data_IF_187088521249
#
_entry.id   IF_187088521249
#
_cell.length_a   1.000
_cell.length_b   1.000
_cell.length_c   1.000
_cell.angle_alpha   90.00
_cell.angle_beta   90.00
_cell.angle_gamma   90.00
#
_symmetry.space_group_name_H-M   'P 1'
#
loop_
_entity.id
_entity.type
_entity.pdbx_description
1 polymer ?
#
# COMPACT_ATOMS: atom_id res chain seq x y z
N UNK A 1 6.25 30.93 4.53
CA UNK A 1 6.99 30.26 3.13
C UNK A 1 7.29 29.28 3.31
N UNK A 2 6.98 27.87 2.29
CA UNK A 2 7.78 26.61 2.85
C UNK A 2 9.36 26.35 1.97
N UNK A 3 10.54 26.90 3.06
CA UNK A 3 11.26 26.90 1.78
C UNK A 3 11.83 25.14 1.44
N UNK A 4 11.42 24.78 -0.17
CA UNK A 4 11.55 23.54 -0.65
C UNK A 4 13.17 23.45 -0.39
N UNK A 5 14.05 24.03 -0.44
CA UNK A 5 15.32 23.32 -0.44
C UNK A 5 15.90 23.29 0.93
N UNK A 6 14.89 23.02 2.14
CA UNK A 6 15.33 22.50 3.39
C UNK A 6 14.50 21.05 3.35
N UNK A 7 13.89 20.10 1.77
CA UNK A 7 13.76 18.88 1.82
C UNK A 7 14.44 18.41 0.61
N UNK A 8 15.56 18.89 -0.01
CA UNK A 8 15.97 18.39 -1.23
C UNK A 8 17.35 18.49 -1.13
N UNK A 9 17.58 17.11 -1.13
CA UNK A 9 19.24 16.85 -1.42
C UNK A 9 19.98 16.10 -2.14
N UNK A 10 21.38 15.96 -2.33
CA UNK A 10 22.04 14.82 -3.43
C UNK A 10 21.74 14.11 -4.00
N UNK A 11 20.46 13.56 -3.03
CA UNK A 11 20.00 11.90 -3.04
C UNK A 11 18.32 12.22 -4.02
N UNK A 12 17.95 13.03 -3.85
CA UNK A 12 16.40 13.29 -4.59
C UNK A 12 16.37 14.17 -5.16
N UNK A 13 17.57 15.57 -5.30
CA UNK A 13 17.48 16.39 -6.36
C UNK A 13 17.07 16.02 -7.88
N UNK A 14 17.46 15.37 -8.59
CA UNK A 14 17.36 14.69 -9.57
C UNK A 14 16.41 14.13 -9.34
N UNK A 15 15.38 13.32 -8.89
CA UNK A 15 13.94 12.76 -8.58
C UNK A 15 13.12 14.34 -8.47
N UNK A 16 13.21 15.15 -7.86
CA UNK A 16 12.74 16.53 -7.59
C UNK A 16 12.74 17.14 -8.79
N UNK A 17 13.96 17.47 -9.89
CA UNK A 17 13.65 18.26 -11.27
C UNK A 17 12.74 17.27 -11.87
N UNK A 18 13.09 15.94 -12.14
CA UNK A 18 12.60 15.43 -13.69
C UNK A 18 10.72 15.40 -12.92
N UNK A 19 10.60 15.45 -11.90
CA UNK A 19 9.04 15.76 -11.55
C UNK A 19 8.51 16.91 -11.62
N UNK A 20 9.15 17.69 -11.13
CA UNK A 20 8.93 19.29 -11.30
C UNK A 20 9.00 19.89 -12.84
N UNK A 21 9.59 18.77 -14.02
CA UNK A 21 9.09 19.61 -15.33
C UNK A 21 8.04 19.27 -15.63
N UNK A 22 7.21 17.79 -15.37
CA UNK A 22 6.21 17.26 -15.43
C UNK A 22 4.39 17.93 -14.61
N UNK A 23 4.98 18.28 -12.92
CA UNK A 23 3.90 18.59 -12.45
C UNK A 23 3.91 20.12 -11.77
N UNK A 24 3.33 20.29 -11.43
CA UNK A 24 2.99 21.83 -10.66
C UNK A 24 3.27 21.20 -9.19
N UNK A 25 3.90 21.26 -8.93
CA UNK A 25 4.28 20.80 -6.96
C UNK A 25 4.44 21.56 -6.39
N UNK A 26 3.69 21.97 -5.06
CA UNK A 26 3.43 22.95 -4.05
C UNK A 26 3.36 22.19 -2.57
N UNK A 27 4.32 22.63 -1.76
CA UNK A 27 4.66 22.23 -0.19
C UNK A 27 3.36 23.13 0.26
N UNK A 28 2.92 22.15 1.38
CA UNK A 28 2.59 22.69 2.44
C UNK A 28 2.09 21.63 3.59
N UNK A 29 2.06 22.59 4.97
CA UNK A 29 2.20 21.79 6.08
C UNK A 29 1.15 20.85 6.37
N UNK A 30 1.68 19.98 7.25
CA UNK A 30 1.11 18.64 7.50
C UNK A 30 0.27 18.76 8.49
N UNK A 31 -1.01 18.61 8.75
CA UNK A 31 -1.94 18.38 10.38
C UNK A 31 -1.65 17.48 10.78
N UNK A 32 -0.86 16.31 10.44
CA UNK A 32 -0.12 15.14 11.06
C UNK A 32 1.06 15.11 11.33
N UNK A 33 1.85 14.14 12.18
CA UNK A 33 2.98 13.74 12.01
C UNK A 33 3.67 13.48 10.68
N UNK A 34 2.97 13.10 9.97
CA UNK A 34 3.22 12.13 8.64
C UNK A 34 3.22 13.46 7.29
N UNK A 35 4.26 12.81 6.66
CA UNK A 35 4.05 13.71 4.90
C UNK A 35 2.93 13.05 4.13
N UNK A 36 2.64 13.51 3.33
CA UNK A 36 1.68 13.18 2.47
C UNK A 36 1.22 14.13 1.07
N UNK A 37 1.28 13.20 0.05
CA UNK A 37 0.86 13.55 -1.47
C UNK A 37 -0.64 13.61 -1.59
N UNK A 38 -1.16 14.88 -2.17
CA UNK A 38 -2.02 14.64 -2.67
C UNK A 38 -1.95 15.79 -3.95
N UNK A 39 -2.29 14.49 -5.14
CA UNK A 39 -2.56 14.38 -6.43
C UNK A 39 -3.55 15.20 -7.36
N UNK A 40 -4.05 16.18 -7.31
CA UNK A 40 -5.21 17.36 -8.34
C UNK A 40 -5.21 16.45 -9.40
N UNK A 41 -6.85 16.61 -9.89
CA UNK A 41 -7.34 16.35 -11.04
C UNK A 41 -6.71 17.46 -12.20
N UNK A 42 -5.63 16.60 -13.18
CA UNK A 42 -5.38 17.44 -14.73
C UNK A 42 -5.97 17.92 -15.34
N UNK A 43 -6.66 20.09 -15.63
CA UNK A 43 -6.79 20.38 -16.41
C UNK A 43 -6.25 20.09 -17.64
N UNK A 44 -7.05 20.13 -18.58
CA UNK A 44 -6.91 19.87 -20.23
C UNK A 44 -5.69 20.55 -20.83
N UNK A 45 -5.47 21.70 -19.72
CA UNK A 45 -4.52 23.43 -20.29
C UNK A 45 -3.52 23.59 -19.79
N UNK A 46 -3.27 22.59 -18.42
CA UNK A 46 -2.23 22.87 -17.32
C UNK A 46 -1.73 21.98 -16.95
N UNK A 47 0.12 21.96 -16.28
CA UNK A 47 0.36 21.18 -15.30
C UNK A 47 -0.28 20.31 -14.44
N UNK A 48 -0.38 19.15 -14.24
CA UNK A 48 -1.45 18.68 -13.03
C UNK A 48 -0.39 19.22 -11.77
N UNK A 49 -1.63 19.40 -10.77
CA UNK A 49 -1.11 20.16 -9.85
C UNK A 49 -0.56 19.43 -8.65
N UNK A 50 0.19 19.12 -7.83
CA UNK A 50 0.76 18.25 -6.65
C UNK A 50 0.45 19.32 -5.67
N UNK A 51 0.26 18.49 -3.96
CA UNK A 51 0.44 19.32 -2.90
C UNK A 51 1.40 18.21 -2.43
N UNK A 52 2.09 18.19 -1.78
CA UNK A 52 3.19 17.60 -0.56
C UNK A 52 2.70 17.96 0.52
N UNK A 53 2.23 17.68 2.01
CA UNK A 53 1.98 18.11 2.61
C UNK A 53 3.52 17.54 3.56
N UNK A 54 4.11 18.16 4.62
CA UNK A 54 5.75 18.15 4.72
C UNK A 54 5.18 18.61 6.51
N UNK A 55 6.07 17.90 7.48
CA UNK A 55 6.20 18.01 8.56
C UNK A 55 6.54 19.51 9.18
N UNK A 56 6.29 20.20 9.77
CA UNK A 56 7.20 21.49 10.25
C UNK A 56 7.98 20.93 11.20
N UNK A 57 8.39 20.17 11.67
CA UNK A 57 8.92 19.69 13.35
C UNK A 57 9.74 18.52 12.82
N UNK A 58 9.86 17.94 11.19
CA UNK A 58 10.68 17.26 10.46
C UNK A 58 10.72 17.35 9.25
N UNK A 59 12.37 17.31 8.95
CA UNK A 59 12.64 18.26 7.89
C UNK A 59 13.17 16.61 7.00
N UNK A 60 12.85 16.01 6.86
CA UNK A 60 13.07 14.41 6.84
C UNK A 60 13.42 14.62 4.89
N UNK A 61 14.53 14.25 4.59
CA UNK A 61 15.02 14.29 3.15
C UNK A 61 14.06 12.92 2.92
N UNK A 62 14.48 12.09 3.77
CA UNK A 62 13.71 10.36 3.68
C UNK A 62 12.33 10.48 3.38
N UNK A 63 11.60 10.91 4.23
CA UNK A 63 9.73 11.10 4.21
C UNK A 63 9.72 11.93 2.87
N UNK A 64 10.11 13.01 2.63
CA UNK A 64 10.30 13.80 1.51
C UNK A 64 10.32 12.90 0.02
N UNK A 65 11.27 12.15 0.14
CA UNK A 65 11.44 11.22 -1.01
C UNK A 65 10.41 10.32 -1.09
N UNK A 66 10.02 9.64 -0.16
CA UNK A 66 8.89 8.94 -0.36
C UNK A 66 7.56 9.19 -1.03
N UNK A 67 7.40 10.22 -0.72
CA UNK A 67 5.76 10.94 -1.63
C UNK A 67 6.41 11.21 -2.89
N UNK A 68 7.74 11.39 -3.12
CA UNK A 68 8.40 11.73 -4.76
C UNK A 68 8.14 10.33 -5.23
N UNK A 69 8.73 9.43 -4.57
CA UNK A 69 8.29 8.47 -5.51
C UNK A 69 7.05 7.50 -5.96
N UNK A 70 6.19 8.40 -4.40
CA UNK A 70 4.56 7.94 -4.91
C UNK A 70 3.80 8.45 -6.20
N UNK A 71 4.41 9.90 -6.18
CA UNK A 71 4.47 11.08 -7.50
C UNK A 71 5.04 10.25 -8.75
N UNK A 72 6.13 9.82 -8.44
CA UNK A 72 6.86 8.84 -9.80
C UNK A 72 6.27 7.76 -10.48
N UNK A 73 5.49 6.71 -9.20
CA UNK A 73 4.72 5.79 -9.76
C UNK A 73 3.46 6.47 -11.08
N UNK A 74 3.30 7.49 -10.18
CA UNK A 74 2.07 8.24 -10.82
C UNK A 74 1.93 8.47 -12.11
N UNK A 75 3.67 9.42 -11.92
CA UNK A 75 3.98 9.82 -13.57
C UNK A 75 3.79 8.64 -14.54
N UNK A 76 4.02 7.25 -13.90
CA UNK A 76 4.71 6.51 -14.75
C UNK A 76 3.00 5.66 -14.92
N UNK A 77 2.06 6.48 -14.58
CA UNK A 77 0.84 5.76 -14.85
C UNK A 77 0.18 4.65 -14.16
N UNK A 78 1.42 4.05 -12.98
CA UNK A 78 0.86 3.53 -12.26
C UNK A 78 0.14 3.49 -11.17
N UNK A 79 -1.70 3.49 -10.95
CA UNK A 79 -2.62 3.77 -10.37
C UNK A 79 -3.24 2.32 -9.54
N UNK A 80 -2.37 1.72 -8.55
CA UNK A 80 -2.99 0.80 -7.79
C UNK A 80 -3.81 1.54 -6.86
N UNK A 81 -4.39 2.19 -5.98
CA UNK A 81 -5.33 2.57 -5.71
C UNK A 81 -6.71 2.32 -6.48
N UNK A 82 -6.84 3.35 -7.67
CA UNK A 82 -7.89 3.65 -8.72
C UNK A 82 -8.27 1.94 -9.40
N UNK A 83 -6.98 1.37 -9.91
CA UNK A 83 -7.37 -0.07 -10.28
C UNK A 83 -8.08 -1.00 -9.35
N UNK A 84 -7.33 -0.77 -8.35
CA UNK A 84 -7.98 -1.79 -6.77
C UNK A 84 -9.48 -1.70 -6.36
N UNK A 85 -9.64 -0.12 -6.16
CA UNK A 85 -11.12 0.28 -6.22
C UNK A 85 -11.86 0.13 -7.15
N UNK A 86 -11.33 0.23 -8.36
CA UNK A 86 -12.43 -0.30 -9.66
C UNK A 86 -12.74 -1.81 -9.56
N UNK A 87 -12.03 -2.19 -9.50
CA UNK A 87 -12.33 -3.99 -9.67
C UNK A 87 -13.42 -4.26 -7.84
N UNK A 88 -12.96 -3.60 -6.83
CA UNK A 88 -13.54 -3.81 -5.97
C UNK A 88 -15.24 -3.01 -6.08
N UNK A 89 -15.57 -1.98 -6.46
CA UNK A 89 -16.69 -1.54 -6.94
C UNK A 89 -17.70 -2.06 -7.89
N UNK A 90 -16.99 -2.92 -8.47
CA UNK A 90 -17.40 -3.98 -9.80
C UNK A 90 -18.50 -5.04 -8.65
N UNK A 91 -17.92 -5.35 -7.59
CA UNK A 91 -18.34 -6.17 -6.49
C UNK A 91 -19.35 -5.81 -5.85
N UNK A 92 -20.79 -5.80 -6.09
CA UNK A 92 -22.05 -5.05 -5.84
C UNK A 92 -21.83 -4.65 -4.01
N UNK A 93 -21.34 -6.19 -3.34
CA UNK A 93 -21.26 -6.06 -1.35
C UNK A 93 -19.95 -5.96 -1.56
N UNK A 94 -19.31 -6.01 -2.37
CA UNK A 94 -17.36 -6.03 -1.46
C UNK A 94 -17.22 -4.99 -1.73
N UNK A 95 -17.59 -3.77 -2.01
CA UNK A 95 -17.46 -2.37 -1.38
C UNK A 95 -17.85 -1.72 0.22
N UNK A 96 -18.52 -2.90 0.34
CA UNK A 96 -18.65 -2.42 2.13
C UNK A 96 -17.62 -3.13 2.51
N UNK A 97 -17.74 -4.56 2.63
CA UNK A 97 -16.22 -5.02 3.39
C UNK A 97 -15.06 -4.29 3.10
N UNK A 98 -14.32 -4.53 2.00
CA UNK A 98 -13.40 -3.45 1.64
C UNK A 98 -13.49 -1.67 1.49
N UNK A 99 -13.61 -1.35 2.37
CA UNK A 99 -14.05 0.61 2.65
C UNK A 99 -12.81 0.82 2.65
N UNK A 100 -12.66 2.47 2.17
CA UNK A 100 -11.74 3.21 1.90
C UNK A 100 -10.42 2.97 2.32
N UNK A 101 -10.87 2.89 3.86
CA UNK A 101 -9.55 2.45 4.66
C UNK A 101 -8.47 1.70 4.38
N UNK A 102 -9.59 0.38 4.64
CA UNK A 102 -8.83 -0.89 4.13
C UNK A 102 -7.73 -0.89 2.79
N UNK A 103 -9.32 0.05 1.38
CA UNK A 103 -8.31 -0.18 0.11
C UNK A 103 -6.93 0.65 0.46
N UNK A 104 -6.97 1.87 0.67
CA UNK A 104 -5.92 2.98 1.10
C UNK A 104 -4.69 1.96 1.70
N UNK A 105 -4.90 1.32 2.78
CA UNK A 105 -3.70 0.61 3.93
C UNK A 105 -3.16 0.03 2.46
N UNK A 106 -3.89 -1.29 1.80
CA UNK A 106 -3.74 -2.43 0.85
C UNK A 106 -2.68 -1.49 0.24
N UNK A 107 -3.31 -0.50 -0.75
CA UNK A 107 -2.84 -0.30 -1.87
C UNK A 107 -1.31 0.65 -1.50
N UNK A 108 -1.56 1.33 -0.60
CA UNK A 108 -0.22 2.25 -0.01
C UNK A 108 0.91 1.13 -0.21
N UNK A 109 0.68 -0.30 0.71
CA UNK A 109 1.61 -1.15 1.32
C UNK A 109 2.36 -1.87 -0.41
N UNK A 110 1.18 -1.84 -1.17
CA UNK A 110 2.08 -2.25 -2.58
C UNK A 110 2.89 -1.49 -3.38
N UNK A 111 2.09 -0.14 -3.18
CA UNK A 111 3.07 0.95 -3.69
C UNK A 111 4.43 1.01 -2.74
N UNK A 112 4.54 0.66 -1.87
CA UNK A 112 5.49 0.37 -1.25
C UNK A 112 6.92 -0.89 -1.81
N UNK A 113 6.20 -1.78 -2.03
CA UNK A 113 7.02 -2.59 -2.52
C UNK A 113 7.54 -2.36 -4.13
N UNK A 114 6.87 -1.31 -5.04
CA UNK A 114 7.75 -1.24 -6.29
C UNK A 114 8.47 -0.13 -6.09
N UNK A 115 8.37 1.22 -5.14
CA UNK A 115 9.46 1.94 -4.91
C UNK A 115 10.15 1.86 -4.06
N UNK A 116 10.82 0.70 -3.25
CA UNK A 116 11.47 0.37 -1.73
C UNK A 116 12.81 0.20 -2.58
N UNK A 117 13.37 -0.15 -3.81
CA UNK A 117 14.31 -0.79 -4.79
C UNK A 117 14.81 0.73 -5.13
N UNK A 118 14.10 1.87 -5.59
CA UNK A 118 14.72 3.01 -6.54
C UNK A 118 15.00 3.81 -5.14
N UNK A 119 14.19 3.57 -4.38
CA UNK A 119 14.63 4.61 -2.41
C UNK A 119 15.89 3.90 -2.24
N UNK A 120 16.31 3.01 -2.03
CA UNK A 120 17.75 2.26 -1.64
C UNK A 120 18.48 2.69 -2.29
N UNK A 121 18.58 2.55 -3.88
CA UNK A 121 19.50 2.94 -4.88
C UNK A 121 19.64 4.46 -4.58
N UNK A 122 18.66 5.24 -4.53
CA UNK A 122 19.25 6.74 -4.18
C UNK A 122 19.79 7.10 -2.64
N UNK A 123 20.27 5.79 -2.11
CA UNK A 123 21.03 5.88 -1.00
C UNK A 123 19.96 5.96 0.78
N UNK A 124 19.15 6.07 0.48
CA UNK A 124 18.37 5.71 1.81
C UNK A 124 18.52 5.02 2.47
N UNK A 125 18.04 4.99 3.81
CA UNK A 125 17.79 3.95 4.92
C UNK A 125 16.30 3.01 5.00
N UNK A 126 16.61 1.83 4.59
CA UNK A 126 15.37 0.90 4.91
C UNK A 126 14.70 1.21 5.75
N UNK A 127 15.46 1.70 7.35
CA UNK A 127 14.70 1.70 8.63
C UNK A 127 13.55 2.54 8.19
N UNK A 128 14.14 4.06 7.49
CA UNK A 128 13.67 5.08 7.31
C UNK A 128 12.20 4.99 6.46
N UNK A 129 12.01 4.06 5.40
CA UNK A 129 11.32 4.31 4.53
C UNK A 129 9.78 3.86 4.86
N UNK A 130 9.82 3.39 5.65
CA UNK A 130 8.10 2.85 6.59
C UNK A 130 8.13 3.41 8.19
N UNK A 131 7.30 4.53 8.12
CA UNK A 131 7.28 5.26 9.78
C UNK A 131 6.69 4.23 10.88
N UNK A 132 6.43 3.18 10.48
CA UNK A 132 6.21 1.91 11.53
C UNK A 132 6.93 0.73 11.30
N UNK A 133 8.09 0.85 11.26
CA UNK A 133 8.88 -0.16 11.21
C UNK A 133 9.17 -1.20 12.13
N UNK A 134 8.83 -0.35 13.81
CA UNK A 134 8.95 -1.16 15.00
C UNK A 134 7.73 -1.58 15.75
N UNK A 135 6.83 -1.55 15.02
CA UNK A 135 5.29 -1.91 15.60
C UNK A 135 5.06 -3.49 14.87
N UNK A 136 4.93 -4.42 15.77
CA UNK A 136 4.56 -5.39 15.49
C UNK A 136 3.25 -6.07 14.33
N UNK A 137 3.50 -6.82 13.25
CA UNK A 137 2.20 -6.79 12.25
C UNK A 137 1.05 -7.19 13.21
N UNK A 138 1.45 -8.75 13.84
CA UNK A 138 0.14 -8.92 15.03
C UNK A 138 1.23 -10.11 16.22
N UNK A 139 0.63 -10.05 17.19
CA UNK A 139 1.11 -10.71 18.34
C UNK A 139 -0.02 -11.77 18.86
N UNK A 140 0.01 -12.27 19.93
CA UNK A 140 -0.09 -13.36 20.15
C UNK A 140 -1.56 -12.56 20.81
N UNK A 141 -2.12 -12.15 21.18
CA UNK A 141 -3.71 -11.60 20.80
C UNK A 141 -4.59 -11.32 19.73
N UNK A 142 -3.97 -10.58 18.94
CA UNK A 142 -4.23 -10.21 17.56
C UNK A 142 -4.77 -12.02 17.11
N UNK A 143 -3.88 -12.53 16.70
CA UNK A 143 -3.95 -14.05 16.23
C UNK A 143 -4.92 -14.67 16.84
N UNK A 144 -5.27 -14.50 18.47
CA UNK A 144 -5.95 -15.67 19.26
C UNK A 144 -7.83 -14.77 18.80
N UNK A 145 -7.49 -13.48 19.01
CA UNK A 145 -8.94 -12.34 18.82
C UNK A 145 -9.35 -12.95 16.92
N UNK A 146 -8.14 -13.15 16.46
CA UNK A 146 -8.99 -13.25 14.64
C UNK A 146 -9.16 -14.63 14.66
N UNK A 147 -8.81 -15.60 15.43
CA UNK A 147 -9.59 -16.77 15.66
C UNK A 147 -10.99 -17.29 15.61
N UNK A 148 -10.68 -16.08 17.04
CA UNK A 148 -12.43 -16.28 17.55
C UNK A 148 -13.21 -15.50 16.47
N UNK A 149 -13.21 -14.73 16.36
CA UNK A 149 -13.42 -13.88 14.78
C UNK A 149 -14.20 -14.53 13.91
N UNK A 150 -13.49 -15.55 13.31
CA UNK A 150 -13.74 -16.63 12.48
C UNK A 150 -14.73 -17.39 12.67
N UNK A 151 -14.59 -18.26 14.07
CA UNK A 151 -15.56 -19.22 14.78
C UNK A 151 -16.54 -18.44 15.01
N UNK A 152 -16.56 -16.90 15.26
CA UNK A 152 -18.57 -16.22 15.21
C UNK A 152 -19.22 -15.81 14.05
N UNK A 153 -19.86 -15.78 13.61
CA UNK A 153 -20.89 -15.15 12.53
C UNK A 153 -21.10 -14.08 12.62
N UNK A 154 -21.28 -13.37 13.83
CA UNK A 154 -21.33 -11.95 14.34
C UNK A 154 -20.07 -11.04 13.96
N UNK A 155 -18.89 -11.78 13.78
CA UNK A 155 -17.53 -11.18 13.87
C UNK A 155 -17.00 -11.66 12.82
N UNK A 156 -17.12 -12.80 11.81
CA UNK A 156 -16.62 -13.13 11.14
C UNK A 156 -16.40 -12.67 9.61
N UNK A 157 -16.86 -11.51 9.62
CA UNK A 157 -16.60 -10.35 8.60
C UNK A 157 -15.59 -9.27 9.08
N UNK A 158 -15.24 -9.32 10.48
CA UNK A 158 -13.82 -8.39 10.44
C UNK A 158 -12.51 -9.44 10.74
N UNK A 159 -12.66 -10.82 11.19
CA UNK A 159 -11.96 -11.56 10.85
C UNK A 159 -11.52 -12.12 9.41
N UNK A 160 -12.08 -11.95 8.81
CA UNK A 160 -12.10 -11.87 7.14
C UNK A 160 -11.26 -10.88 6.77
N UNK A 161 -11.13 -9.80 7.31
CA UNK A 161 -10.79 -8.21 6.91
C UNK A 161 -9.18 -8.25 7.20
N UNK A 162 -9.21 -8.35 8.79
CA UNK A 162 -7.98 -8.68 9.58
C UNK A 162 -6.97 -9.70 9.12
N UNK A 163 -7.60 -10.80 8.57
CA UNK A 163 -6.92 -12.12 7.98
C UNK A 163 -6.09 -11.42 6.93
N UNK A 164 -7.00 -11.10 5.86
CA UNK A 164 -6.50 -10.47 4.53
C UNK A 164 -5.39 -9.52 4.54
N UNK A 165 -5.88 -8.52 5.50
CA UNK A 165 -4.88 -7.04 5.77
C UNK A 165 -3.47 -7.68 6.16
N UNK A 166 -3.40 -8.55 7.35
CA UNK A 166 -2.50 -8.68 8.16
C UNK A 166 -1.62 -9.74 7.38
N UNK A 167 -2.33 -10.45 6.59
CA UNK A 167 -1.28 -11.58 5.65
C UNK A 167 -0.32 -10.61 4.58
N UNK A 168 -1.18 -9.87 4.02
CA UNK A 168 -1.04 -9.13 2.51
C UNK A 168 0.52 -8.55 3.28
N UNK A 169 -0.01 -7.37 4.84
CA UNK A 169 1.22 -6.62 5.13
C UNK A 169 2.17 -7.86 5.43
N UNK A 170 2.05 -9.24 5.66
CA UNK A 170 3.28 -9.53 5.71
C UNK A 170 4.43 -10.31 4.34
N UNK A 171 3.19 -10.22 3.64
CA UNK A 171 3.89 -10.61 2.29
C UNK A 171 4.71 -9.38 1.73
N UNK A 172 4.11 -7.84 1.66
CA UNK A 172 4.53 -6.42 1.76
C UNK A 172 5.58 -6.53 2.02
N UNK A 173 6.20 -6.68 3.60
CA UNK A 173 7.17 -6.81 4.00
C UNK A 173 8.53 -7.92 4.37
N UNK A 174 8.15 -8.45 3.31
CA UNK A 174 8.67 -9.64 3.00
C UNK A 174 9.32 -10.38 4.61
N UNK A 175 8.45 -10.99 5.52
CA UNK A 175 8.92 -11.16 6.36
C UNK A 175 8.85 -12.77 6.66
N UNK A 176 8.03 -13.75 5.34
CA UNK A 176 7.62 -14.87 5.88
C UNK A 176 8.18 -15.90 6.43
N UNK A 177 10.05 -15.77 7.36
CA UNK A 177 10.83 -16.43 7.19
C UNK A 177 11.67 -16.30 8.88
N UNK A 178 11.26 -15.67 9.68
CA UNK A 178 11.82 -15.94 10.98
C UNK A 178 10.76 -15.20 11.89
N UNK A 179 10.35 -13.92 11.67
CA UNK A 179 9.61 -13.14 13.27
C UNK A 179 7.99 -14.04 12.74
N UNK A 180 7.41 -14.43 12.00
CA UNK A 180 6.15 -14.66 11.98
C UNK A 180 5.50 -15.69 11.59
N UNK A 181 6.52 -16.82 11.61
CA UNK A 181 6.55 -18.01 10.88
C UNK A 181 5.17 -18.82 11.92
N UNK A 182 5.35 -18.69 13.00
CA UNK A 182 4.11 -19.36 13.71
C UNK A 182 2.89 -18.90 13.86
N UNK A 183 2.60 -17.43 13.62
CA UNK A 183 1.53 -16.67 13.17
C UNK A 183 0.73 -17.12 11.80
N UNK A 184 2.09 -17.17 10.81
CA UNK A 184 1.49 -17.85 9.35
C UNK A 184 0.98 -18.99 9.38
N UNK A 185 1.50 -20.14 10.29
CA UNK A 185 0.85 -21.58 10.33
C UNK A 185 -0.34 -21.63 10.74
N UNK A 186 -1.06 -20.53 12.39
CA UNK A 186 -1.73 -20.77 12.81
C UNK A 186 -2.83 -20.23 11.78
N UNK A 187 -2.58 -18.84 11.10
CA UNK A 187 -3.60 -18.25 10.00
C UNK A 187 -3.65 -19.52 8.99
N UNK A 188 -3.01 -20.44 8.57
CA UNK A 188 -2.91 -21.16 7.38
C UNK A 188 -4.05 -22.30 7.78
N UNK A 189 -3.84 -22.81 9.72
CA UNK A 189 -5.10 -23.68 10.29
C UNK A 189 -6.54 -23.26 10.33
N UNK A 190 -6.67 -21.69 10.20
CA UNK A 190 -7.99 -20.58 10.14
C UNK A 190 -8.21 -20.81 8.55
N UNK A 191 -7.67 -20.84 7.54
CA UNK A 191 -7.80 -20.52 6.53
C UNK A 191 -6.51 -20.67 5.39
N UNK A 192 -6.43 -21.63 4.99
CA UNK A 192 -5.60 -22.43 3.70
C UNK A 192 -5.88 -21.70 2.55
N UNK A 193 -7.30 -21.38 2.02
CA UNK A 193 -7.52 -20.71 0.72
C UNK A 193 -7.54 -19.34 1.01
N UNK A 194 -7.74 -18.73 1.51
CA UNK A 194 -6.68 -16.99 1.68
C UNK A 194 -5.81 -17.09 1.79
N UNK A 195 -4.88 -17.92 1.85
CA UNK A 195 -3.34 -17.72 1.89
C UNK A 195 -2.89 -18.28 0.54
N UNK A 196 -3.47 -19.35 0.31
CA UNK A 196 -3.36 -19.66 -1.68
C UNK A 196 -4.29 -18.39 -2.78
N UNK A 197 -4.93 -17.98 -2.28
CA UNK A 197 -5.48 -16.59 -3.10
C UNK A 197 -4.60 -15.14 -3.03
N UNK A 198 -3.58 -15.15 -1.89
CA UNK A 198 -2.74 -14.12 -1.73
C UNK A 198 -1.50 -14.50 -2.36
N UNK A 199 -1.02 -15.41 -2.12
CA UNK A 199 0.19 -16.54 -2.74
C UNK A 199 0.76 -16.69 -3.97
N UNK A 200 -0.64 -16.52 -4.73
CA UNK A 200 -0.56 -16.51 -5.84
C UNK A 200 -0.62 -15.49 -6.53
N UNK A 201 -1.36 -14.36 -5.88
CA UNK A 201 -1.52 -12.83 -5.79
C UNK A 201 0.50 -12.14 -6.00
N UNK A 202 0.75 -12.94 -4.86
CA UNK A 202 2.28 -12.15 -4.79
C UNK A 202 3.22 -12.64 -6.00
N UNK A 203 3.21 -14.18 -6.34
CA UNK A 203 3.51 -14.88 -7.35
C UNK A 203 3.53 -13.23 -8.42
N UNK A 204 1.90 -13.41 -8.76
CA UNK A 204 2.08 -12.55 -10.33
C UNK A 204 2.43 -11.14 -10.05
N UNK A 205 2.65 -10.64 -8.36
CA UNK A 205 2.85 -9.64 -8.27
C UNK A 205 4.62 -9.22 -8.24
N UNK A 206 5.16 -10.42 -7.74
CA UNK A 206 6.56 -10.31 -8.36
C UNK A 206 7.27 -10.40 -9.49
N UNK A 207 6.73 -10.36 -10.55
CA UNK A 207 6.49 -10.18 -12.11
C UNK A 207 5.97 -8.37 -12.31
N UNK A 208 5.25 -7.91 -11.63
CA UNK A 208 4.99 -6.58 -11.59
C UNK A 208 5.98 -5.72 -11.31
N UNK A 209 6.51 -6.07 -10.11
CA UNK A 209 7.64 -5.39 -9.40
C UNK A 209 8.69 -5.15 -10.37
N UNK A 210 9.11 -6.38 -11.23
CA UNK A 210 10.39 -6.37 -12.04
C UNK A 210 9.77 -5.07 -13.45
N UNK A 211 8.74 -5.69 -13.85
CA UNK A 211 8.41 -5.72 -15.51
C UNK A 211 8.11 -3.65 -15.20
N UNK A 212 6.95 -3.09 -14.20
CA UNK A 212 6.45 -2.10 -13.71
C UNK A 212 5.02 -2.00 -14.59
N UNK A 213 4.94 -3.35 -15.03
CA UNK A 213 3.90 -3.78 -16.43
C UNK A 213 2.17 -3.30 -16.02
N UNK A 214 1.87 -2.03 -16.45
CA UNK A 214 0.42 -1.39 -16.10
C UNK A 214 -0.95 -2.87 -16.38
N UNK A 215 -0.58 -3.47 -17.28
CA UNK A 215 -1.54 -4.09 -17.95
C UNK A 215 -1.38 -5.46 -16.75
N UNK A 216 -0.06 -6.19 -16.22
CA UNK A 216 -0.11 -7.35 -15.39
C UNK A 216 -0.33 -6.58 -13.95
N UNK A 217 0.17 -5.22 -13.68
CA UNK A 217 -0.47 -4.75 -12.73
C UNK A 217 -2.24 -4.67 -12.64
N UNK A 218 -2.89 -4.09 -13.50
CA UNK A 218 -4.71 -4.21 -13.46
C UNK A 218 -4.87 -5.66 -13.14
N UNK A 219 -3.98 -6.81 -14.14
CA UNK A 219 -4.79 -8.09 -14.19
C UNK A 219 -4.46 -8.78 -12.75
N UNK A 220 -3.30 -8.84 -12.18
CA UNK A 220 -3.09 -9.00 -10.34
C UNK A 220 -4.08 -8.88 -9.57
N UNK A 221 -4.46 -7.30 -9.62
CA UNK A 221 -5.35 -6.68 -8.95
C UNK A 221 -6.76 -7.38 -8.84
N UNK A 222 -6.98 -7.35 -10.78
CA UNK A 222 -8.28 -7.71 -10.94
C UNK A 222 -8.83 -9.48 -10.06
N UNK A 223 -7.24 -10.28 -10.52
CA UNK A 223 -7.79 -11.64 -9.82
C UNK A 223 -7.92 -11.63 -8.68
N UNK A 224 -6.81 -11.11 -7.83
CA UNK A 224 -7.08 -11.01 -6.39
C UNK A 224 -8.18 -10.79 -5.76
N UNK A 225 -9.13 -9.45 -6.00
CA UNK A 225 -10.12 -9.54 -5.89
C UNK A 225 -11.22 -10.07 -6.05
N UNK A 226 -11.25 -10.80 -7.58
CA UNK A 226 -12.35 -11.69 -7.66
C UNK A 226 -12.22 -12.91 -6.81
N UNK A 227 -11.07 -13.57 -6.80
CA UNK A 227 -10.83 -14.66 -5.91
C UNK A 227 -11.42 -14.85 -4.36
N UNK A 228 -10.95 -13.30 -3.50
CA UNK A 228 -11.21 -12.93 -2.41
C UNK A 228 -12.95 -12.56 -2.07
N UNK A 229 -13.27 -12.06 -3.26
CA UNK A 229 -15.16 -12.08 -3.52
C UNK A 229 -15.66 -13.35 -3.49
N UNK A 230 -15.28 -14.09 -3.99
CA UNK A 230 -15.82 -15.20 -4.12
C UNK A 230 -15.86 -16.37 -3.23
N UNK A 231 -14.42 -16.17 -2.05
CA UNK A 231 -14.50 -16.62 -1.28
C UNK A 231 -15.15 -15.44 -0.20
N UNK A 232 -15.39 -14.36 -0.15
CA UNK A 232 -16.26 -14.30 1.28
C UNK A 232 -17.45 -14.29 0.62
N UNK A 233 -18.15 -14.81 -0.35
CA UNK A 233 -19.52 -14.99 -0.53
C UNK A 233 -19.63 -16.56 -0.13
N UNK A 234 -19.15 -17.29 0.02
CA UNK A 234 -18.78 -18.69 1.26
C UNK A 234 -18.75 -18.24 2.51
N UNK A 235 -18.23 -17.26 3.04
CA UNK A 235 -18.65 -16.96 4.25
C UNK A 235 -20.10 -15.96 4.76
N UNK A 236 -21.16 -15.97 3.30
CA UNK A 236 -21.84 -14.88 3.49
C UNK A 236 -21.88 -13.93 4.09
N UNK A 237 -20.55 -13.03 3.85
CA UNK A 237 -20.44 -11.39 4.24
C UNK A 237 -20.10 -10.09 3.44
N UNK A 238 -20.83 -10.59 1.99
CA UNK A 238 -21.22 -10.05 0.93
C UNK A 238 -22.27 -10.72 0.04
#
# INVERSE_FOLDING_TARGET
MINREDYINSQNCHLWEYLSKKFAISLSYSKTPYYQISIIKKNLFQKQRVVIFVNDNDKSHSSFTHELLHLKLHNDGIDIYGVFTKAVLKKSRLQFLFNNDFRNQICNMLDHTLMIDEYLKMGFNESDFLADNNVPLIDDFRIMEMHRQFENQNTIRVGYLNFVGTYISIKCKNLEYTEYATYVKTMLSMNSEIIDIIDEFFIMWNYCKITHNKIQIKKALTILVDKLYIKAQHYEIV
#
